data_IF_739353837730
#
_entry.id   IF_739353837730
#
_cell.length_a   1.000
_cell.length_b   1.000
_cell.length_c   1.000
_cell.angle_alpha   90.00
_cell.angle_beta   90.00
_cell.angle_gamma   90.00
#
_symmetry.space_group_name_H-M   'P 1'
#
loop_
_entity.id
_entity.type
_entity.pdbx_description
1 polymer ?
#
# COMPACT_ATOMS: atom_id res chain seq x y z
N UNK A 1 -10.43 18.84 42.73
CA UNK A 1 -11.11 18.34 41.62
C UNK A 1 -10.11 17.96 40.52
N UNK A 2 -10.25 16.78 40.51
CA UNK A 2 -8.90 15.94 39.43
C UNK A 2 -8.59 16.31 38.38
N UNK A 3 -7.66 16.73 37.92
CA UNK A 3 -7.93 17.22 35.98
C UNK A 3 -7.81 15.65 35.57
N UNK A 4 -8.61 14.87 35.37
CA UNK A 4 -8.35 13.11 34.06
C UNK A 4 -8.24 14.32 32.74
N UNK A 5 -6.77 14.25 32.76
CA UNK A 5 -6.14 14.16 31.95
C UNK A 5 -6.99 13.15 30.71
N UNK A 6 -7.50 13.59 30.06
CA UNK A 6 -8.05 13.01 28.79
C UNK A 6 -7.15 12.38 28.14
N UNK A 7 -6.63 10.76 28.23
CA UNK A 7 -6.00 10.08 27.19
C UNK A 7 -6.40 10.68 25.84
N UNK A 8 -5.91 11.63 25.13
CA UNK A 8 -6.27 12.13 23.84
C UNK A 8 -5.75 10.75 23.34
N UNK A 9 -6.53 10.06 22.48
CA UNK A 9 -6.30 8.67 22.26
C UNK A 9 -5.18 8.70 20.91
N UNK A 10 -4.44 7.83 21.31
CA UNK A 10 -3.01 8.60 20.56
C UNK A 10 -2.64 7.57 19.19
N UNK A 11 -3.02 8.62 18.65
CA UNK A 11 -3.38 8.36 17.01
C UNK A 11 -1.84 8.31 17.00
N UNK A 12 -1.20 7.35 16.29
CA UNK A 12 0.04 7.04 15.59
C UNK A 12 0.36 8.08 14.55
N UNK A 13 0.58 9.45 14.94
CA UNK A 13 0.59 10.47 13.76
C UNK A 13 1.78 9.91 12.86
N UNK A 14 2.88 9.06 13.15
CA UNK A 14 4.07 8.38 12.48
C UNK A 14 3.12 7.77 11.39
N UNK A 15 2.52 7.21 11.61
CA UNK A 15 1.87 6.15 11.02
C UNK A 15 1.18 6.36 9.82
N UNK A 16 0.35 7.98 10.16
CA UNK A 16 -0.57 8.54 9.36
C UNK A 16 0.10 9.70 8.56
N UNK A 17 1.15 10.00 8.74
CA UNK A 17 2.58 10.73 7.95
C UNK A 17 2.95 9.86 6.99
N UNK A 18 3.27 8.40 7.16
CA UNK A 18 3.97 7.24 6.51
C UNK A 18 2.78 7.18 5.65
N UNK A 19 1.75 6.76 5.83
CA UNK A 19 0.70 6.57 4.71
C UNK A 19 0.42 7.46 3.33
N UNK A 20 0.06 8.80 4.45
CA UNK A 20 0.33 10.24 3.21
C UNK A 20 1.95 10.25 2.41
N UNK A 21 2.28 9.65 3.00
CA UNK A 21 3.80 9.48 2.06
C UNK A 21 3.90 8.63 0.87
N UNK A 22 3.67 7.66 1.31
CA UNK A 22 3.64 6.23 0.56
C UNK A 22 2.11 6.91 -0.59
N UNK A 23 1.13 7.27 -0.39
CA UNK A 23 0.11 7.56 -1.34
C UNK A 23 0.24 8.82 -2.01
N UNK A 24 1.04 9.87 -1.52
CA UNK A 24 1.83 10.86 -2.27
C UNK A 24 2.34 10.24 -3.72
N UNK A 25 3.77 9.04 -2.69
CA UNK A 25 4.65 8.47 -3.93
C UNK A 25 3.97 7.34 -5.17
N UNK A 26 3.17 6.87 -4.69
CA UNK A 26 2.20 5.95 -5.81
C UNK A 26 1.00 6.96 -6.49
N UNK A 27 0.77 8.17 -6.30
CA UNK A 27 -0.05 8.67 -6.88
C UNK A 27 1.07 9.64 -8.31
N UNK A 28 2.17 10.11 -7.69
CA UNK A 28 3.13 10.75 -8.16
C UNK A 28 4.02 9.43 -9.17
N UNK A 29 3.56 8.72 -8.97
CA UNK A 29 4.43 7.43 -10.05
C UNK A 29 3.33 7.08 -11.18
N UNK A 30 2.01 7.18 -10.91
CA UNK A 30 0.66 6.60 -11.23
C UNK A 30 0.96 7.97 -12.41
N UNK A 31 0.94 8.94 -11.74
CA UNK A 31 0.99 10.38 -12.91
C UNK A 31 1.58 10.31 -13.67
N UNK A 32 3.34 9.56 -13.52
CA UNK A 32 4.04 10.10 -15.00
C UNK A 32 3.72 8.80 -15.65
N UNK A 33 2.88 7.45 -15.28
CA UNK A 33 2.90 6.17 -15.85
C UNK A 33 1.59 6.26 -16.81
N UNK A 34 0.57 6.81 -16.25
CA UNK A 34 -0.76 7.00 -16.63
C UNK A 34 -1.73 8.33 -17.09
N UNK A 35 -1.00 9.46 -16.83
CA UNK A 35 -1.60 10.40 -16.59
C UNK A 35 -2.05 11.22 -18.14
N UNK A 36 -0.80 10.45 -19.22
CA UNK A 36 -0.81 11.44 -20.49
C UNK A 36 -1.13 10.93 -21.66
N UNK A 37 -2.17 11.13 -22.43
CA UNK A 37 -1.70 10.67 -23.82
C UNK A 37 0.08 10.48 -24.39
N UNK A 38 -0.13 9.39 -24.81
CA UNK A 38 1.11 8.93 -25.07
C UNK A 38 1.67 9.47 -26.27
N UNK A 39 1.67 10.94 -26.78
CA UNK A 39 1.83 12.02 -27.85
C UNK A 39 3.63 12.59 -27.40
N UNK A 40 4.43 11.66 -27.37
CA UNK A 40 5.79 12.37 -27.26
C UNK A 40 5.80 12.95 -28.41
N UNK A 41 6.67 14.32 -28.33
CA UNK A 41 7.06 14.50 -29.74
C UNK A 41 8.40 13.81 -30.40
N UNK A 42 7.98 12.87 -31.65
CA UNK A 42 9.27 12.50 -32.26
C UNK A 42 10.58 13.06 -32.13
N UNK A 43 10.98 14.12 -31.99
CA UNK A 43 11.91 15.05 -31.74
C UNK A 43 12.03 15.71 -30.60
N UNK A 44 12.85 15.44 -29.80
CA UNK A 44 12.99 16.31 -28.97
C UNK A 44 14.39 17.33 -29.13
N UNK A 45 14.04 18.81 -29.51
CA UNK A 45 15.27 19.77 -29.99
C UNK A 45 16.32 19.60 -29.27
N UNK A 46 16.65 19.58 -27.88
CA UNK A 46 17.74 19.83 -26.91
C UNK A 46 18.16 18.68 -25.94
N UNK A 47 19.38 18.47 -26.17
CA UNK A 47 20.01 16.99 -25.67
C UNK A 47 19.61 17.22 -24.03
N UNK A 48 19.99 18.63 -23.56
CA UNK A 48 19.79 18.70 -22.13
C UNK A 48 18.43 18.50 -21.60
N UNK A 49 17.43 18.65 -22.66
CA UNK A 49 15.93 18.24 -22.25
C UNK A 49 15.62 16.43 -22.12
N UNK A 50 16.38 15.98 -23.08
CA UNK A 50 16.16 14.60 -23.11
C UNK A 50 17.03 14.14 -21.61
N UNK A 51 18.29 14.58 -21.10
CA UNK A 51 18.82 14.25 -19.86
C UNK A 51 17.75 14.43 -18.67
N UNK A 52 17.58 15.85 -18.62
CA UNK A 52 16.62 16.12 -17.54
C UNK A 52 15.09 15.43 -17.32
N UNK A 53 14.66 14.97 -18.16
CA UNK A 53 13.62 13.88 -18.46
C UNK A 53 13.72 12.73 -18.07
N UNK A 54 14.90 12.16 -18.74
CA UNK A 54 15.58 9.98 -17.61
C UNK A 54 15.86 10.77 -16.86
N UNK A 55 16.39 11.61 -16.06
CA UNK A 55 16.98 12.03 -15.02
C UNK A 55 15.94 11.95 -13.95
N UNK A 56 14.54 13.32 -14.22
CA UNK A 56 13.04 13.12 -13.04
C UNK A 56 12.75 11.75 -13.51
N UNK A 57 12.75 10.82 -14.23
CA UNK A 57 12.14 9.38 -14.38
C UNK A 57 12.84 8.42 -13.50
N UNK A 58 14.03 8.62 -14.20
CA UNK A 58 14.96 7.33 -13.03
C UNK A 58 14.79 7.67 -11.48
N UNK A 59 15.25 9.36 -11.06
CA UNK A 59 15.09 9.46 -10.00
C UNK A 59 13.87 9.03 -9.47
N UNK A 60 12.64 9.30 -9.91
CA UNK A 60 11.42 9.20 -9.20
C UNK A 60 11.20 7.59 -8.96
N UNK A 61 11.34 7.01 -10.34
CA UNK A 61 11.19 5.86 -10.09
C UNK A 61 12.03 4.95 -8.82
N UNK A 62 13.33 5.22 -8.77
CA UNK A 62 14.22 4.82 -7.70
C UNK A 62 13.75 5.18 -6.32
N UNK A 63 12.89 6.64 -5.97
CA UNK A 63 12.97 6.95 -4.59
C UNK A 63 11.52 6.21 -4.40
N UNK A 64 10.65 6.08 -5.39
CA UNK A 64 9.10 6.30 -4.92
C UNK A 64 8.25 4.49 -5.60
N UNK A 65 9.10 4.12 -6.22
CA UNK A 65 8.56 2.71 -7.18
C UNK A 65 8.24 1.87 -6.18
N UNK A 66 8.92 0.79 -6.01
CA UNK A 66 8.51 -0.68 -5.20
C UNK A 66 8.56 -0.11 -3.64
N UNK A 67 9.29 1.01 -3.33
CA UNK A 67 9.44 1.57 -2.32
C UNK A 67 7.77 1.80 -1.43
N UNK A 68 7.10 2.80 -2.22
CA UNK A 68 6.11 3.51 -1.50
C UNK A 68 4.63 2.23 -1.91
N UNK A 69 5.09 1.37 -2.15
CA UNK A 69 3.92 0.50 -2.39
C UNK A 69 4.23 -0.53 -1.37
N UNK A 70 5.45 -0.68 -0.99
CA UNK A 70 6.16 -1.84 0.42
C UNK A 70 5.57 -0.96 1.82
N UNK A 71 5.82 0.12 1.74
CA UNK A 71 5.38 1.23 3.03
C UNK A 71 3.86 1.14 2.94
N UNK A 72 3.02 1.32 2.03
CA UNK A 72 1.67 1.42 2.18
C UNK A 72 1.00 0.03 2.32
N UNK A 73 1.64 -0.93 1.73
CA UNK A 73 1.14 -1.91 1.95
C UNK A 73 1.50 -2.60 3.29
N UNK A 74 2.67 -2.53 3.95
CA UNK A 74 2.99 -2.21 5.69
C UNK A 74 1.94 -1.41 6.54
N UNK A 75 1.71 -0.12 6.31
CA UNK A 75 0.99 0.32 6.86
C UNK A 75 -0.19 -0.09 6.70
N UNK A 76 -0.80 -0.83 5.85
CA UNK A 76 -2.13 -1.38 5.67
C UNK A 76 -2.33 -2.34 6.65
N UNK A 77 -1.55 -3.26 6.99
CA UNK A 77 -1.33 -3.99 7.64
C UNK A 77 -0.99 -3.77 9.16
N UNK A 78 -0.28 -2.52 9.55
CA UNK A 78 -0.28 -2.38 10.62
C UNK A 78 -1.37 -1.66 11.28
N UNK A 79 -2.20 -0.74 10.16
CA UNK A 79 -3.94 -0.19 10.37
C UNK A 79 -4.68 -1.18 10.72
N UNK A 80 -4.44 -2.46 10.17
CA UNK A 80 -5.78 -3.83 10.85
C UNK A 80 -5.28 -3.88 11.93
N UNK A 81 -3.86 -4.17 12.12
CA UNK A 81 -3.55 -4.62 13.68
C UNK A 81 -4.15 -3.64 14.74
N UNK A 82 -3.85 -2.69 14.46
CA UNK A 82 -4.03 -1.23 15.63
C UNK A 82 -5.68 -1.53 16.03
N UNK A 83 -6.51 -1.71 14.65
CA UNK A 83 -8.27 -1.89 15.00
C UNK A 83 -8.69 -3.05 15.15
N UNK A 84 -7.99 -3.89 15.01
CA UNK A 84 -8.42 -5.01 15.32
C UNK A 84 -8.29 -5.12 17.28
N UNK A 85 -6.79 -4.57 17.61
CA UNK A 85 -6.31 -4.99 18.73
C UNK A 85 -7.45 -3.94 19.63
N UNK A 86 -7.48 -2.61 19.40
CA UNK A 86 -8.48 -2.13 19.90
C UNK A 86 -10.41 -2.59 19.84
N UNK A 87 -10.70 -3.57 19.00
CA UNK A 87 -11.86 -4.11 19.83
C UNK A 87 -11.73 -5.13 19.89
N UNK A 88 -10.52 -6.15 19.95
CA UNK A 88 -10.39 -7.23 20.82
C UNK A 88 -10.51 -6.44 22.56
N UNK A 89 -9.67 -5.51 23.06
CA UNK A 89 -9.58 -4.93 23.96
C UNK A 89 -11.44 -4.01 24.33
N UNK A 90 -12.00 -4.61 23.61
CA UNK A 90 -13.55 -3.79 23.59
C UNK A 90 -14.76 -5.46 23.69
N UNK A 91 -13.90 -6.73 23.80
CA UNK A 91 -14.93 -7.85 23.36
C UNK A 91 -15.35 -7.93 22.53
N UNK A 92 -15.24 -7.34 21.06
CA UNK A 92 -15.69 -7.39 20.02
C UNK A 92 -14.84 -8.15 18.53
N UNK A 93 -15.54 -8.68 18.35
CA UNK A 93 -14.76 -9.33 16.95
C UNK A 93 -14.63 -8.14 15.33
N UNK A 94 -13.68 -7.61 15.37
CA UNK A 94 -13.54 -6.72 14.16
C UNK A 94 -13.27 -7.29 12.73
N UNK A 95 -13.13 -8.37 12.16
CA UNK A 95 -12.49 -8.95 11.23
C UNK A 95 -13.68 -9.31 10.00
N UNK A 96 -15.20 -9.17 10.82
CA UNK A 96 -16.37 -9.28 9.42
C UNK A 96 -16.62 -7.43 9.04
N UNK A 97 -15.99 -6.23 10.06
CA UNK A 97 -16.06 -5.02 9.45
C UNK A 97 -14.50 -4.95 8.68
N UNK A 98 -13.82 -5.60 8.84
CA UNK A 98 -12.90 -5.75 7.89
C UNK A 98 -13.02 -6.15 6.54
N UNK A 99 -13.53 -7.06 6.39
CA UNK A 99 -14.12 -7.99 5.25
C UNK A 99 -15.31 -7.08 4.64
N UNK A 100 -16.23 -6.36 5.07
CA UNK A 100 -17.10 -5.28 4.65
C UNK A 100 -16.57 -4.22 3.95
N UNK A 101 -15.47 -3.66 4.84
CA UNK A 101 -14.41 -2.48 4.07
C UNK A 101 -13.59 -3.01 3.00
N UNK A 102 -13.21 -4.34 3.11
CA UNK A 102 -12.75 -4.72 1.65
C UNK A 102 -13.21 -4.67 0.59
N UNK A 103 -14.71 -5.00 0.79
CA UNK A 103 -15.70 -5.42 -0.14
C UNK A 103 -15.78 -3.91 -0.66
N UNK A 104 -15.86 -2.99 -0.10
CA UNK A 104 -16.57 -1.70 -0.38
C UNK A 104 -14.95 -1.31 -1.07
N UNK A 105 -14.09 -1.36 -0.72
CA UNK A 105 -12.47 -1.34 -1.40
C UNK A 105 -12.39 -1.39 -2.52
N UNK A 106 -13.25 -3.11 -2.36
CA UNK A 106 -13.25 -3.74 -3.73
C UNK A 106 -13.97 -3.08 -5.47
N UNK A 107 -15.12 -2.74 -4.81
CA UNK A 107 -16.25 -2.37 -5.21
C UNK A 107 -15.61 -1.12 -6.21
N UNK A 108 -15.05 -0.04 -5.14
CA UNK A 108 -14.01 1.36 -6.06
C UNK A 108 -13.10 1.23 -6.79
N UNK A 109 -12.30 -0.32 -6.40
CA UNK A 109 -10.98 -0.26 -7.13
C UNK A 109 -11.55 -0.68 -8.34
N UNK A 110 -12.53 -1.89 -8.85
CA UNK A 110 -13.37 -2.11 -9.67
C UNK A 110 -13.87 -1.21 -11.25
N UNK A 111 -14.28 0.01 -10.26
CA UNK A 111 -15.03 1.20 -10.98
C UNK A 111 -13.64 1.91 -11.27
N UNK A 112 -13.03 2.17 -10.79
CA UNK A 112 -11.73 2.89 -10.99
C UNK A 112 -10.67 1.86 -12.43
N UNK A 113 -10.79 0.51 -12.34
CA UNK A 113 -10.34 -0.02 -13.45
C UNK A 113 -11.59 0.06 -14.34
N UNK A 114 -12.79 0.64 -14.77
CA UNK A 114 -13.31 0.55 -15.55
C UNK A 114 -12.82 1.55 -16.62
N UNK A 115 -12.09 3.02 -15.56
CA UNK A 115 -12.00 4.18 -16.37
C UNK A 115 -10.18 4.06 -16.73
N UNK A 116 -9.56 3.36 -15.50
CA UNK A 116 -8.09 3.21 -16.04
C UNK A 116 -7.69 2.08 -15.73
N UNK A 117 -6.38 1.78 -16.18
CA UNK A 117 -5.79 0.67 -16.36
C UNK A 117 -4.53 1.05 -15.09
N UNK A 118 -3.89 -0.75 -14.53
CA UNK A 118 -3.22 -0.55 -13.65
C UNK A 118 -3.67 0.15 -11.61
N UNK A 119 -5.01 0.12 -11.71
CA UNK A 119 -5.69 0.20 -10.21
C UNK A 119 -4.78 -0.77 -9.40
N UNK A 120 -4.16 -0.18 -8.20
CA UNK A 120 -3.48 -0.68 -7.36
C UNK A 120 -4.50 -1.26 -5.53
N UNK A 121 -5.36 -1.04 -5.80
CA UNK A 121 -6.86 -0.79 -5.12
C UNK A 121 -7.29 -2.31 -5.04
N UNK A 122 -7.79 -3.25 -6.46
CA UNK A 122 -8.11 -4.27 -6.48
C UNK A 122 -7.20 -5.06 -5.86
N UNK A 123 -6.35 -4.79 -5.85
CA UNK A 123 -4.78 -5.94 -5.35
C UNK A 123 -4.72 -5.63 -4.20
N UNK A 124 -5.06 -4.56 -3.44
CA UNK A 124 -5.17 -4.61 -2.22
C UNK A 124 -6.55 -4.98 -1.19
N UNK A 125 -7.17 -5.14 -1.85
CA UNK A 125 -8.51 -5.86 -1.37
C UNK A 125 -8.60 -7.10 -1.33
N UNK A 126 -8.07 -7.65 -2.54
CA UNK A 126 -7.65 -8.54 -2.60
C UNK A 126 -6.84 -9.45 -1.38
N UNK A 127 -5.63 -9.26 -1.39
CA UNK A 127 -4.75 -9.79 -0.23
C UNK A 127 -5.34 -8.97 1.21
N UNK A 128 -5.90 -7.95 1.22
CA UNK A 128 -6.26 -7.57 2.32
C UNK A 128 -7.33 -8.87 3.05
N UNK A 129 -7.82 -9.66 2.71
CA UNK A 129 -8.60 -10.72 2.94
C UNK A 129 -7.51 -11.67 3.71
N UNK A 130 -6.07 -11.86 3.41
CA UNK A 130 -5.83 -12.59 3.95
C UNK A 130 -5.14 -12.27 5.30
N UNK A 131 -5.46 -11.21 6.21
CA UNK A 131 -4.81 -10.67 7.39
C UNK A 131 -5.90 -10.88 8.09
N UNK A 132 -7.39 -11.15 7.94
CA UNK A 132 -8.31 -11.67 9.08
C UNK A 132 -8.16 -13.51 9.46
N UNK A 133 -7.30 -13.87 8.45
CA UNK A 133 -7.46 -15.34 8.23
C UNK A 133 -5.90 -15.88 9.41
N UNK A 134 -4.05 -14.50 9.02
CA UNK A 134 -3.42 -14.92 10.03
C UNK A 134 -3.23 -14.06 11.41
N UNK A 135 -4.66 -13.11 11.54
CA UNK A 135 -4.13 -12.19 12.66
C UNK A 135 -4.82 -13.65 13.75
N UNK A 136 -5.29 -14.56 14.07
CA UNK A 136 -5.33 -15.49 14.88
C UNK A 136 -4.18 -16.76 14.82
N UNK A 137 -3.72 -16.82 14.05
CA UNK A 137 -2.49 -17.77 14.02
C UNK A 137 -1.18 -17.52 15.08
N UNK A 138 -0.79 -18.53 15.21
CA UNK A 138 0.81 -18.35 16.06
C UNK A 138 1.74 -17.68 15.40
N UNK A 139 2.59 -16.79 16.25
CA UNK A 139 3.51 -16.03 15.95
C UNK A 139 4.41 -16.63 14.65
N UNK A 140 5.27 -17.97 15.47
CA UNK A 140 5.87 -18.76 14.43
C UNK A 140 4.98 -19.23 13.34
N UNK A 141 4.04 -19.34 12.96
CA UNK A 141 3.41 -19.45 11.78
C UNK A 141 3.74 -18.39 10.79
N UNK A 142 3.14 -17.78 11.27
CA UNK A 142 3.00 -15.77 10.94
C UNK A 142 4.64 -15.65 10.16
N UNK A 143 5.55 -15.91 10.84
CA UNK A 143 6.87 -15.96 10.93
C UNK A 143 7.64 -16.43 9.59
N UNK A 144 7.63 -18.06 9.69
CA UNK A 144 7.56 -19.15 8.63
C UNK A 144 7.25 -18.19 7.10
N UNK A 145 6.06 -18.22 7.37
CA UNK A 145 5.13 -17.66 5.79
C UNK A 145 5.55 -16.40 5.30
N UNK A 146 6.23 -15.49 6.55
CA UNK A 146 6.65 -13.83 6.33
C UNK A 146 7.63 -14.64 5.44
N UNK A 147 9.14 -15.41 5.96
CA UNK A 147 10.41 -16.29 5.74
C UNK A 147 10.06 -16.38 4.23
N UNK A 148 9.18 -17.16 4.14
CA UNK A 148 8.54 -18.18 2.86
C UNK A 148 8.59 -17.19 1.37
N UNK A 149 7.59 -15.85 1.47
CA UNK A 149 6.86 -14.92 0.96
C UNK A 149 8.14 -13.92 0.90
N UNK A 150 9.21 -13.61 1.67
CA UNK A 150 9.99 -12.87 0.95
C UNK A 150 11.18 -13.70 0.53
N UNK A 151 11.89 -14.70 0.62
CA UNK A 151 12.39 -15.47 0.24
C UNK A 151 11.79 -15.42 -1.54
N UNK A 152 11.27 -14.97 -2.11
CA UNK A 152 10.67 -15.78 -3.10
C UNK A 152 10.71 -16.95 -4.15
N UNK A 153 10.74 -18.00 -3.25
CA UNK A 153 11.50 -19.15 -4.28
C UNK A 153 10.57 -19.52 -5.66
N UNK A 154 9.46 -19.47 -6.15
CA UNK A 154 8.43 -19.52 -7.11
C UNK A 154 9.94 -18.12 -8.20
N UNK A 155 10.42 -17.39 -8.07
CA UNK A 155 11.20 -16.37 -8.74
C UNK A 155 12.31 -17.41 -8.76
N UNK A 156 12.91 -17.89 -8.26
CA UNK A 156 13.98 -18.52 -7.78
C UNK A 156 13.99 -19.96 -9.04
N UNK A 157 12.74 -19.98 -9.00
CA UNK A 157 12.38 -21.65 -10.26
C UNK A 157 12.24 -21.30 -11.36
N UNK A 158 12.13 -20.03 -11.85
CA UNK A 158 12.26 -19.27 -12.84
C UNK A 158 13.49 -19.17 -13.70
N UNK A 159 14.42 -18.71 -12.62
CA UNK A 159 16.10 -18.46 -13.12
C UNK A 159 16.41 -20.03 -13.50
N UNK A 160 16.21 -21.12 -12.86
CA UNK A 160 17.06 -22.34 -13.13
C UNK A 160 16.05 -22.88 -14.60
#
# INVERSE_FOLDING_TARGET
>A
MEHKIAETNARIDVADVLRGLAVMGIILLHSIEHFNFYSFPEEVPFEWMKFTDQAIWRGLFFTFSNKAYAVFALLFGFSFYIQDNNQQRRGKDFRLRFLWRLFILFIIGQFNAAFFTGEILTMYAILGIILPIFCRMSDRTVAIFATLLILQPIDWAKLI
#
